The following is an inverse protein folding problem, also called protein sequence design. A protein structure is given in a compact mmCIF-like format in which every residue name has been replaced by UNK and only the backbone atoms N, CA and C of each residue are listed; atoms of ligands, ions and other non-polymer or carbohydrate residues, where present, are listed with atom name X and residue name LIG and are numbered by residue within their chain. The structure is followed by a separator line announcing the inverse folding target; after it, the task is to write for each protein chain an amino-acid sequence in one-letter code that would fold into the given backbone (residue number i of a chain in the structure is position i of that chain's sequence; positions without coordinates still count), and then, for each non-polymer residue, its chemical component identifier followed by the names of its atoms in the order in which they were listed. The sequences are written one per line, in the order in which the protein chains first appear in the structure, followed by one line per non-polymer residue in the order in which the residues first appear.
data_IF_207443464876
#
_entry.id   IF_207443464876
#
_cell.length_a   1.000
_cell.length_b   1.000
_cell.length_c   1.000
_cell.angle_alpha   90.00
_cell.angle_beta   90.00
_cell.angle_gamma   90.00
#
_symmetry.space_group_name_H-M   'P 1'
#
loop_
_entity.id
_entity.type
_entity.pdbx_description
1 polymer ?
#
# COMPACT_ATOMS: atom_id res chain seq x y z
N UNK A 1 15.75 -12.27 24.93
CA UNK A 1 14.89 -12.15 23.91
C UNK A 1 13.87 -10.82 24.59
N UNK A 2 13.16 -10.96 25.64
CA UNK A 2 12.18 -9.87 26.58
C UNK A 2 12.79 -9.01 26.89
N UNK A 3 13.90 -9.20 27.19
CA UNK A 3 14.40 -8.02 28.27
C UNK A 3 14.98 -6.83 27.24
N UNK A 4 15.60 -7.34 26.13
CA UNK A 4 16.26 -6.45 25.02
C UNK A 4 14.85 -5.66 24.08
N UNK A 5 13.50 -6.42 23.72
CA UNK A 5 12.50 -5.99 23.60
C UNK A 5 11.68 -4.99 24.37
N UNK A 6 11.99 -4.91 25.50
CA UNK A 6 11.32 -4.25 26.58
C UNK A 6 11.69 -2.91 26.64
N UNK A 7 13.98 -2.80 26.82
CA UNK A 7 14.76 -2.13 26.38
C UNK A 7 14.66 -1.20 25.42
N UNK A 8 14.20 -1.33 24.01
CA UNK A 8 13.55 -0.90 22.97
C UNK A 8 12.49 -0.38 23.13
N UNK A 9 11.51 -0.78 23.39
CA UNK A 9 10.26 -0.06 23.46
C UNK A 9 10.16 1.26 24.41
N UNK A 10 11.03 0.86 25.73
CA UNK A 10 11.45 2.05 26.62
C UNK A 10 12.20 3.43 25.69
N UNK A 11 13.08 2.49 25.33
CA UNK A 11 14.05 3.64 24.71
C UNK A 11 13.68 4.20 23.83
N UNK A 12 12.96 3.65 22.72
CA UNK A 12 12.12 4.28 21.84
C UNK A 12 11.11 5.42 22.27
N UNK A 13 10.35 5.05 23.41
CA UNK A 13 9.59 5.97 23.60
C UNK A 13 9.87 7.33 24.55
N UNK A 14 11.23 7.53 24.89
CA UNK A 14 12.47 7.79 26.07
C UNK A 14 12.93 9.07 25.02
N UNK A 15 13.53 8.40 24.39
CA UNK A 15 13.98 9.22 22.84
C UNK A 15 13.50 10.14 21.46
N UNK A 16 12.34 9.21 21.18
CA UNK A 16 11.66 10.04 20.25
C UNK A 16 11.02 11.50 21.03
N UNK A 17 10.58 11.37 22.04
CA UNK A 17 9.50 12.14 22.97
C UNK A 17 10.73 13.87 22.59
N UNK A 18 11.63 13.73 23.40
CA UNK A 18 12.69 15.27 22.81
C UNK A 18 12.90 15.34 21.88
N UNK A 19 13.18 13.96 20.65
CA UNK A 19 13.49 14.54 18.83
C UNK A 19 12.10 15.35 18.63
N UNK A 20 10.90 14.48 18.68
CA UNK A 20 10.29 15.45 18.22
C UNK A 20 9.76 16.65 18.99
N UNK A 21 10.02 17.05 19.88
CA UNK A 21 10.02 18.82 20.71
C UNK A 21 11.43 19.19 20.21
N UNK A 22 12.43 18.67 20.40
CA UNK A 22 13.35 19.41 19.38
C UNK A 22 13.02 19.66 18.02
N UNK A 23 12.22 18.82 17.17
CA UNK A 23 12.10 18.71 15.65
C UNK A 23 11.09 19.82 15.79
N UNK A 24 9.48 19.95 16.36
CA UNK A 24 8.97 20.89 16.75
C UNK A 24 9.16 22.33 16.97
N UNK A 25 9.95 22.39 18.19
CA UNK A 25 10.60 23.80 18.22
C UNK A 25 11.27 24.45 16.95
N UNK A 26 12.50 24.12 16.40
CA UNK A 26 13.59 24.01 15.00
C UNK A 26 12.24 24.41 13.87
N UNK A 27 10.86 23.79 13.70
CA UNK A 27 10.27 23.94 12.89
C UNK A 27 9.28 25.11 13.18
N UNK A 28 8.65 25.16 14.28
CA UNK A 28 8.16 26.68 14.90
C UNK A 28 8.97 28.17 14.92
N UNK A 29 10.57 27.61 14.87
CA UNK A 29 11.34 28.69 14.74
C UNK A 29 11.52 28.82 13.13
N UNK A 30 11.17 28.44 12.33
CA UNK A 30 11.60 28.23 10.66
C UNK A 30 9.95 28.80 9.62
N UNK A 31 9.37 30.06 10.46
CA UNK A 31 8.55 30.51 9.73
C UNK A 31 8.80 30.91 8.48
N UNK A 32 8.93 30.11 7.57
CA UNK A 32 9.23 30.32 6.02
C UNK A 32 7.93 30.39 5.06
N UNK A 33 7.52 31.87 5.37
CA UNK A 33 6.22 32.15 4.34
C UNK A 33 6.65 32.43 2.99
N UNK A 34 6.10 31.06 2.16
CA UNK A 34 6.24 31.32 1.15
C UNK A 34 5.42 32.36 0.18
N UNK A 35 5.70 33.40 -0.09
CA UNK A 35 4.64 34.30 -0.68
C UNK A 35 3.95 33.62 -1.88
N UNK A 36 3.25 33.95 -1.57
CA UNK A 36 1.72 33.75 -2.45
C UNK A 36 2.00 33.71 -4.53
N UNK A 37 3.11 34.19 -4.79
CA UNK A 37 3.73 34.45 -6.16
C UNK A 37 4.74 33.45 -6.77
N UNK A 38 4.43 32.22 -5.93
CA UNK A 38 5.40 30.64 -6.41
C UNK A 38 5.42 30.28 -7.92
N UNK A 39 5.85 30.29 -9.09
CA UNK A 39 5.16 29.74 -9.98
C UNK A 39 4.63 28.61 -9.94
N UNK A 40 3.26 28.45 -10.98
CA UNK A 40 3.03 26.85 -11.16
C UNK A 40 4.31 25.65 -11.55
N UNK A 41 5.30 25.87 -12.11
CA UNK A 41 6.18 24.75 -12.13
C UNK A 41 6.52 24.43 -10.98
N UNK A 42 6.54 25.02 -9.56
CA UNK A 42 7.11 24.58 -8.54
C UNK A 42 6.35 23.71 -7.41
N UNK A 43 5.00 23.91 -7.85
CA UNK A 43 3.85 23.26 -7.30
C UNK A 43 4.33 21.41 -8.00
N UNK A 44 4.73 21.84 -9.32
CA UNK A 44 5.06 20.25 -10.11
C UNK A 44 6.18 19.85 -9.70
N UNK A 45 7.10 20.43 -9.64
CA UNK A 45 8.32 20.33 -8.60
C UNK A 45 8.31 19.35 -7.66
N UNK A 46 7.24 19.86 -6.44
CA UNK A 46 7.59 19.97 -4.81
C UNK A 46 6.62 18.34 -5.08
N UNK A 47 5.36 18.37 -6.16
CA UNK A 47 3.96 16.84 -5.97
C UNK A 47 5.67 16.29 -6.47
N UNK A 48 6.30 16.32 -7.73
CA UNK A 48 7.06 15.19 -8.25
C UNK A 48 8.33 14.61 -7.03
N UNK A 49 8.90 15.25 -6.15
CA UNK A 49 10.03 15.12 -5.59
C UNK A 49 9.25 14.44 -4.53
N UNK A 50 8.15 14.89 -3.80
CA UNK A 50 7.36 14.40 -2.99
C UNK A 50 6.75 12.76 -3.60
N UNK A 51 6.83 12.66 -4.29
CA UNK A 51 6.01 11.26 -5.02
C UNK A 51 7.33 10.18 -4.95
N UNK A 52 8.43 10.76 -5.31
CA UNK A 52 10.19 9.85 -5.73
C UNK A 52 10.07 9.73 -3.71
N UNK A 53 10.06 10.92 -2.98
CA UNK A 53 10.66 10.78 -1.62
C UNK A 53 9.26 9.50 -1.50
N UNK A 54 8.45 9.43 -1.14
CA UNK A 54 7.25 8.68 -0.86
C UNK A 54 7.67 7.45 -1.46
N UNK A 55 7.49 7.02 -2.82
CA UNK A 55 8.00 5.82 -2.95
C UNK A 55 9.19 5.10 -2.64
N UNK A 56 10.12 6.02 -2.64
CA UNK A 56 11.26 5.12 -2.05
C UNK A 56 11.46 5.02 -0.53
N UNK A 57 10.75 5.62 0.25
CA UNK A 57 10.45 5.53 1.58
C UNK A 57 9.19 4.67 2.13
N UNK A 58 8.35 4.36 1.03
CA UNK A 58 7.47 2.89 1.26
C UNK A 58 8.25 1.67 1.02
N UNK A 59 9.37 1.91 0.15
CA UNK A 59 10.26 0.20 -0.36
C UNK A 59 11.17 0.30 1.32
N UNK A 60 11.48 1.54 1.51
CA UNK A 60 12.49 1.33 2.51
C UNK A 60 11.97 0.61 4.16
N UNK A 61 10.37 0.78 4.41
CA UNK A 61 10.19 0.11 5.13
C UNK A 61 9.71 -0.88 4.79
N UNK A 62 9.34 -1.60 3.73
CA UNK A 62 8.53 -2.84 3.58
C UNK A 62 9.87 -4.13 3.66
N UNK A 63 11.39 -3.51 2.52
CA UNK A 63 12.31 -4.50 2.18
C UNK A 63 13.85 -4.42 2.63
N UNK A 64 14.36 -5.34 2.65
CA UNK A 64 15.55 -4.84 3.21
C UNK A 64 16.78 -4.51 1.97
N UNK A 65 17.80 -4.01 2.21
CA UNK A 65 18.74 -3.73 0.91
C UNK A 65 18.80 -4.49 -0.10
N UNK A 66 18.78 -5.68 0.01
CA UNK A 66 19.42 -6.78 -1.05
C UNK A 66 18.14 -7.11 -1.37
N UNK A 67 16.56 -7.17 -0.84
CA UNK A 67 15.81 -6.86 -1.60
C UNK A 67 15.18 -5.64 -2.69
N UNK A 68 15.48 -4.38 -2.17
CA UNK A 68 15.32 -3.22 -2.92
C UNK A 68 16.39 -3.48 -3.51
N UNK A 69 17.20 -3.76 -4.18
CA UNK A 69 18.04 -3.80 -4.95
C UNK A 69 17.98 -4.59 -6.58
N UNK A 70 16.85 -5.92 -6.41
CA UNK A 70 16.24 -6.22 -7.26
C UNK A 70 15.21 -5.37 -7.83
N UNK A 71 14.92 -4.33 -7.79
CA UNK A 71 13.71 -3.74 -7.91
C UNK A 71 14.16 -2.72 -8.74
N UNK A 72 14.10 -3.19 -10.21
CA UNK A 72 14.99 -2.43 -11.44
C UNK A 72 14.06 -1.27 -11.61
N UNK A 73 14.80 -0.58 -12.40
CA UNK A 73 15.04 0.98 -12.57
C UNK A 73 13.45 1.19 -13.10
N UNK A 74 13.47 0.56 -14.46
CA UNK A 74 11.70 0.67 -14.48
C UNK A 74 10.32 -0.05 -13.91
N UNK A 75 10.94 -0.43 -12.77
CA UNK A 75 9.61 -0.38 -11.63
C UNK A 75 9.36 0.36 -10.56
N UNK A 76 10.84 0.47 -10.50
CA UNK A 76 10.76 1.94 -9.34
C UNK A 76 10.19 3.01 -10.19
N UNK A 77 10.14 3.19 -11.41
CA UNK A 77 9.53 4.77 -12.13
C UNK A 77 7.63 4.29 -11.82
N UNK A 78 7.40 3.28 -11.92
CA UNK A 78 6.58 2.74 -12.06
C UNK A 78 5.54 2.99 -10.85
N UNK A 79 6.68 2.72 -9.90
CA UNK A 79 5.66 2.83 -7.95
C UNK A 79 5.93 4.78 -7.82
N UNK A 80 6.76 5.65 -8.70
CA UNK A 80 6.50 6.87 -8.46
C UNK A 80 5.74 7.26 -9.30
N UNK A 81 5.21 6.67 -10.36
CA UNK A 81 4.73 7.06 -11.46
C UNK A 81 2.56 6.30 -10.70
N UNK A 82 2.86 5.71 -9.75
CA UNK A 82 1.65 5.29 -9.02
C UNK A 82 1.42 6.44 -7.68
N UNK A 83 2.50 6.50 -7.00
CA UNK A 83 2.74 7.54 -5.99
C UNK A 83 1.91 9.04 -6.84
N UNK A 84 2.95 9.12 -7.98
CA UNK A 84 2.19 10.94 -8.53
C UNK A 84 0.61 10.68 -8.66
N UNK A 85 0.09 9.75 -9.17
CA UNK A 85 -1.33 9.88 -9.96
C UNK A 85 -2.23 9.70 -8.37
N UNK A 86 -1.55 9.15 -7.04
CA UNK A 86 -2.03 9.69 -5.87
C UNK A 86 -1.90 11.45 -5.27
N UNK A 87 -1.16 11.50 -5.53
CA UNK A 87 -0.78 12.78 -5.44
C UNK A 87 -1.52 14.18 -6.42
N UNK A 88 -1.68 13.92 -7.74
CA UNK A 88 -2.24 14.70 -8.31
C UNK A 88 -4.18 14.62 -7.99
N UNK A 89 -4.43 13.27 -8.16
CA UNK A 89 -5.77 13.23 -7.23
C UNK A 89 -5.80 14.29 -6.27
N UNK A 90 -5.22 13.69 -4.96
CA UNK A 90 -5.64 14.80 -3.71
C UNK A 90 -5.44 16.04 -3.99
N UNK A 91 -4.10 16.93 -5.04
CA UNK A 91 -4.17 18.13 -5.61
C UNK A 91 -5.62 19.06 -6.57
N UNK A 92 -6.67 17.37 -6.66
CA UNK A 92 -7.37 17.92 -7.08
C UNK A 92 -8.38 18.22 -6.75
N UNK A 93 -8.44 17.88 -5.02
CA UNK A 93 -9.74 18.15 -4.25
C UNK A 93 -8.89 19.68 -3.23
N UNK A 94 -7.66 19.33 -2.73
CA UNK A 94 -7.18 20.05 -2.25
C UNK A 94 -6.91 21.56 -2.22
N UNK A 95 -6.31 21.68 -3.58
CA UNK A 95 -5.78 23.39 -4.40
C UNK A 95 -4.82 23.90 -3.04
N UNK A 96 -3.84 22.99 -2.42
CA UNK A 96 -3.15 23.38 -1.46
C UNK A 96 -2.04 22.34 -1.73
N UNK A 97 -0.59 22.44 -2.04
CA UNK A 97 0.00 21.83 -2.75
C UNK A 97 0.87 20.98 -1.19
N UNK A 98 1.05 22.39 -0.03
CA UNK A 98 1.05 21.32 0.80
C UNK A 98 0.51 20.74 1.81
N UNK A 99 -0.49 20.94 1.96
CA UNK A 99 -1.50 20.00 2.08
C UNK A 99 -1.66 18.90 1.34
N UNK A 100 -1.50 18.69 0.25
CA UNK A 100 -1.50 17.60 -0.77
C UNK A 100 -0.39 16.04 -0.34
N UNK A 101 0.81 16.87 -0.51
CA UNK A 101 1.77 16.46 0.09
C UNK A 101 1.95 15.61 0.96
N UNK A 102 1.33 16.47 1.94
CA UNK A 102 1.23 16.00 3.54
C UNK A 102 0.06 14.98 3.13
N UNK A 103 -0.95 15.03 3.22
CA UNK A 103 -1.90 14.16 3.07
C UNK A 103 -1.74 12.57 2.18
N UNK A 104 -1.37 13.22 0.78
CA UNK A 104 -0.97 11.73 0.33
C UNK A 104 0.34 10.42 1.22
N UNK A 105 1.47 11.44 1.02
CA UNK A 105 2.68 10.97 2.08
C UNK A 105 1.99 9.84 3.10
N UNK A 106 1.05 10.62 4.08
CA UNK A 106 0.47 10.11 5.14
C UNK A 106 -0.56 8.86 4.76
N UNK A 107 -0.94 8.99 3.68
CA UNK A 107 -2.11 8.09 3.10
C UNK A 107 -1.13 7.16 2.47
N UNK A 108 0.07 6.97 1.89
CA UNK A 108 0.58 5.45 1.23
C UNK A 108 1.81 4.98 2.26
N UNK A 109 2.14 5.95 3.09
CA UNK A 109 3.25 5.60 4.49
C UNK A 109 2.35 4.54 5.49
N UNK A 110 0.73 4.88 5.52
CA UNK A 110 -0.02 4.52 6.24
C UNK A 110 -0.01 3.01 5.82
N UNK A 111 -0.80 2.92 4.39
CA UNK A 111 -0.93 1.80 3.39
C UNK A 111 0.02 0.65 3.52
N UNK A 112 1.57 1.00 3.60
CA UNK A 112 2.52 0.30 4.09
C UNK A 112 2.89 -0.04 5.22
N UNK A 113 2.52 0.66 6.14
CA UNK A 113 2.54 0.96 7.50
C UNK A 113 1.91 -0.62 8.03
N UNK A 114 0.62 -0.28 7.66
CA UNK A 114 -0.22 -2.20 7.15
C UNK A 114 0.38 -3.19 7.13
N UNK A 115 0.44 -2.91 5.69
CA UNK A 115 1.23 -3.99 5.11
C UNK A 115 2.55 -4.46 5.51
N UNK A 116 3.09 -3.56 6.62
CA UNK A 116 4.48 -3.95 7.13
C UNK A 116 3.89 -4.71 8.60
N UNK A 117 2.94 -4.66 9.32
CA UNK A 117 2.05 -5.28 10.35
C UNK A 117 1.63 -6.58 10.01
N UNK A 118 0.77 -6.16 8.72
CA UNK A 118 -0.28 -7.61 7.96
C UNK A 118 0.85 -8.64 7.94
N UNK A 119 1.91 -8.43 7.30
CA UNK A 119 3.16 -9.30 6.50
C UNK A 119 4.16 -9.93 8.26
N UNK A 120 3.93 -9.28 8.92
CA UNK A 120 4.98 -10.16 10.41
C UNK A 120 3.83 -11.04 10.98
N UNK A 121 2.44 -10.95 11.09
CA UNK A 121 1.61 -11.39 11.60
C UNK A 121 1.14 -13.06 10.65
N UNK A 122 0.95 -12.48 9.25
CA UNK A 122 0.35 -14.16 8.66
C UNK A 122 1.29 -14.11 7.33
N UNK A 123 2.69 -13.92 7.18
CA UNK A 123 3.72 -13.86 6.25
C UNK A 123 3.59 -13.70 4.76
N UNK A 124 2.05 -12.94 4.59
CA UNK A 124 1.76 -12.46 3.03
C UNK A 124 1.56 -11.00 2.96
N UNK A 125 1.19 -10.40 2.34
CA UNK A 125 1.47 -8.87 1.89
C UNK A 125 -0.07 -8.43 1.87
N UNK A 126 -0.22 -7.44 2.26
CA UNK A 126 -1.74 -6.91 2.27
C UNK A 126 -2.03 -6.42 0.95
N UNK A 127 -2.91 -6.80 0.15
CA UNK A 127 -3.39 -6.52 -1.10
C UNK A 127 -4.80 -6.14 -1.14
N UNK A 128 -5.47 -5.73 -2.29
CA UNK A 128 -6.36 -5.16 -2.20
C UNK A 128 -7.84 -5.78 -1.79
N UNK A 129 -7.84 -6.84 -2.30
CA UNK A 129 -8.88 -8.15 -1.91
C UNK A 129 -9.06 -7.82 0.07
N UNK A 130 -8.00 -7.26 0.61
CA UNK A 130 -7.97 -7.57 2.31
C UNK A 130 -8.88 -6.53 1.97
N UNK A 131 -9.14 -5.64 1.58
CA UNK A 131 -10.19 -4.18 2.53
C UNK A 131 -11.51 -4.64 2.52
N UNK A 132 -12.35 -6.10 1.77
CA UNK A 132 -13.06 -6.79 1.95
C UNK A 132 -13.27 -7.09 3.08
N UNK A 133 -12.32 -7.73 3.51
CA UNK A 133 -12.13 -8.70 5.21
C UNK A 133 -11.88 -7.61 6.40
N UNK A 134 -10.93 -5.93 5.96
CA UNK A 134 -11.01 -5.50 7.22
C UNK A 134 -11.21 -5.83 8.57
N UNK A 135 -12.77 -5.45 8.60
CA UNK A 135 -13.05 -6.01 9.94
C UNK A 135 -12.96 -6.94 10.26
N UNK A 136 -12.93 -8.07 9.73
CA UNK A 136 -12.27 -9.37 10.40
C UNK A 136 -11.26 -9.28 10.86
N UNK A 137 -10.02 -8.73 10.41
CA UNK A 137 -8.80 -8.45 10.52
C UNK A 137 -8.34 -7.86 12.03
N UNK A 138 -9.33 -6.62 12.01
CA UNK A 138 -9.21 -5.83 12.91
C UNK A 138 -9.50 -6.21 14.37
N UNK A 139 -10.79 -7.18 14.47
CA UNK A 139 -11.12 -7.87 14.92
C UNK A 139 -9.89 -8.79 16.14
N UNK A 140 -9.43 -9.49 15.49
CA UNK A 140 -8.58 -10.06 16.20
C UNK A 140 -7.10 -9.51 16.25
N UNK A 141 -6.68 -8.14 15.53
CA UNK A 141 -5.62 -7.52 15.73
C UNK A 141 -5.33 -7.44 17.24
N UNK A 142 -6.03 -7.22 18.32
CA UNK A 142 -6.01 -6.92 19.62
C UNK A 142 -5.17 -8.24 20.67
N UNK A 143 -5.23 -9.38 19.52
CA UNK A 143 -4.87 -10.49 19.78
C UNK A 143 -3.06 -10.43 19.51
N UNK A 144 -2.70 -10.08 18.98
CA UNK A 144 -1.18 -9.48 18.58
C UNK A 144 -0.47 -8.96 19.24
N UNK A 145 0.67 -8.87 19.50
CA UNK A 145 1.49 -8.04 19.96
C UNK A 145 2.31 -7.48 18.81
N UNK A 146 2.20 -5.61 18.67
CA UNK A 146 2.81 -5.06 17.62
C UNK A 146 4.14 -4.45 17.88
N UNK A 147 5.08 -5.19 17.31
CA UNK A 147 6.66 -5.15 17.54
C UNK A 147 7.27 -4.75 16.07
N UNK A 148 7.68 -3.17 16.59
CA UNK A 148 8.51 -2.41 15.66
C UNK A 148 9.61 -2.68 15.55
N UNK A 149 10.09 -2.72 14.27
CA UNK A 149 12.04 -2.89 13.94
C UNK A 149 12.70 -1.40 13.90
N UNK A 150 13.84 -1.05 13.99
CA UNK A 150 14.17 0.02 13.54
C UNK A 150 13.59 0.78 12.39
N UNK A 151 13.63 0.11 11.16
CA UNK A 151 12.99 0.68 9.94
C UNK A 151 11.67 1.27 10.17
N UNK A 152 10.97 0.62 10.95
CA UNK A 152 9.77 1.22 11.46
C UNK A 152 9.83 2.59 11.55
N UNK A 153 10.48 2.44 13.16
CA UNK A 153 10.49 3.88 14.14
C UNK A 153 11.32 4.47 13.17
N UNK A 154 13.00 4.27 12.15
CA UNK A 154 13.18 5.63 11.39
C UNK A 154 12.33 6.22 10.08
N UNK A 155 11.12 5.28 9.62
CA UNK A 155 10.61 5.77 8.68
C UNK A 155 9.14 6.58 9.89
N UNK A 156 9.18 6.34 10.97
CA UNK A 156 7.70 7.38 11.49
C UNK A 156 8.57 8.72 11.96
N UNK A 157 9.58 8.68 12.35
CA UNK A 157 10.42 9.70 12.19
C UNK A 157 10.59 10.70 11.19
N UNK A 158 11.41 10.26 10.28
CA UNK A 158 11.36 10.76 9.04
C UNK A 158 10.14 11.01 7.98
N UNK A 159 9.14 10.23 8.66
CA UNK A 159 7.62 11.13 7.72
C UNK A 159 7.40 11.99 8.39
N UNK A 160 7.02 11.89 10.19
CA UNK A 160 6.80 13.28 10.86
C UNK A 160 8.03 14.17 10.30
N UNK A 161 8.91 14.66 10.26
CA UNK A 161 9.68 15.69 9.84
C UNK A 161 9.40 16.15 8.37
N UNK A 162 9.11 15.31 7.55
CA UNK A 162 8.57 15.58 6.11
C UNK A 162 7.59 16.43 6.23
N UNK A 163 6.46 15.70 6.66
CA UNK A 163 4.64 16.57 7.32
C UNK A 163 4.81 17.90 7.89
N UNK A 164 6.08 18.18 8.97
CA UNK A 164 6.45 19.13 9.61
C UNK A 164 6.87 20.54 8.58
N UNK A 165 7.92 20.15 8.15
CA UNK A 165 8.23 20.87 7.02
C UNK A 165 7.15 21.61 5.93
N UNK A 166 6.80 20.18 5.12
CA UNK A 166 5.66 20.33 4.17
C UNK A 166 4.36 21.10 4.54
N UNK A 167 4.15 20.88 5.45
CA UNK A 167 2.69 21.64 6.96
C UNK A 167 3.34 23.12 6.48
N UNK A 168 4.54 23.44 6.26
CA UNK A 168 4.44 25.65 6.41
C UNK A 168 4.45 26.02 4.74
N UNK A 169 4.45 25.03 4.00
CA UNK A 169 4.11 25.36 2.12
C UNK A 169 3.36 25.83 1.99
N UNK A 170 2.56 27.08 2.01
CA UNK A 170 1.10 26.92 1.52
C UNK A 170 1.30 27.77 -0.09
N UNK A 171 1.72 26.86 -0.90
CA UNK A 171 1.08 27.00 -2.35
C UNK A 171 -0.02 26.81 -2.99
N UNK A 172 -0.66 27.54 -3.51
CA UNK A 172 -2.36 27.57 -3.72
C UNK A 172 -2.18 27.34 -5.47
N UNK A 173 -2.94 26.40 -5.59
CA UNK A 173 -3.01 26.50 -7.37
C UNK A 173 -4.25 25.91 -7.53
N UNK A 174 -4.71 27.24 -8.30
CA UNK A 174 -6.47 27.17 -8.43
C UNK A 174 -7.12 26.68 -9.74
N UNK A 175 -5.88 25.99 -10.51
CA UNK A 175 -6.59 25.66 -11.93
C UNK A 175 -6.91 23.89 -11.87
N UNK A 176 -7.84 23.48 -11.09
CA UNK A 176 -8.77 22.22 -10.87
C UNK A 176 -8.54 21.63 -12.50
N UNK A 177 -8.99 21.56 -13.44
CA UNK A 177 -9.86 21.29 -14.47
C UNK A 177 -8.35 20.87 -15.03
N UNK A 178 -7.39 21.30 -15.31
CA UNK A 178 -6.16 21.23 -16.28
C UNK A 178 -5.72 19.73 -15.61
N UNK A 179 -5.63 20.55 -13.61
CA UNK A 179 -4.80 19.02 -13.04
C UNK A 179 -5.70 18.05 -12.98
N UNK A 180 -6.85 17.68 -13.22
CA UNK A 180 -7.56 16.90 -12.84
C UNK A 180 -7.60 15.39 -14.47
N UNK A 181 -7.56 16.76 -15.46
CA UNK A 181 -6.65 15.90 -17.19
C UNK A 181 -5.17 15.60 -17.23
N UNK A 182 -4.33 16.00 -16.58
CA UNK A 182 -3.16 15.40 -16.68
C UNK A 182 -3.48 14.30 -15.14
N UNK A 183 -4.12 14.25 -14.91
CA UNK A 183 -4.07 13.04 -12.84
C UNK A 183 -4.83 11.96 -13.94
N UNK A 184 -6.02 11.76 -15.02
CA UNK A 184 -6.42 11.07 -15.07
C UNK A 184 -5.74 10.55 -16.63
N UNK A 185 -5.10 11.54 -17.23
CA UNK A 185 -4.32 10.86 -18.66
C UNK A 185 -2.94 10.43 -18.55
N UNK A 186 -2.44 10.44 -17.25
CA UNK A 186 -1.41 10.25 -16.46
C UNK A 186 -1.68 8.82 -15.87
N UNK A 187 -2.45 8.78 -15.19
CA UNK A 187 -3.41 7.03 -14.69
C UNK A 187 -4.13 6.08 -15.62
N UNK A 188 -4.43 6.63 -16.66
CA UNK A 188 -4.79 5.73 -17.94
C UNK A 188 -3.73 5.54 -18.44
N UNK A 189 -2.79 6.16 -18.91
CA UNK A 189 -1.44 5.72 -19.59
C UNK A 189 -0.44 4.77 -19.05
N UNK A 190 -0.54 4.93 -17.69
CA UNK A 190 -0.10 4.41 -16.57
C UNK A 190 -0.62 2.29 -16.55
N UNK A 191 -1.70 2.74 -16.50
CA UNK A 191 -2.85 0.91 -16.98
C UNK A 191 -2.60 0.91 -17.97
N UNK A 192 -2.63 1.21 -19.34
CA UNK A 192 -2.33 0.52 -20.68
C UNK A 192 -0.59 0.47 -20.45
N UNK A 193 -0.30 0.91 -20.13
CA UNK A 193 1.32 0.26 -19.97
C UNK A 193 2.01 -0.85 -19.12
N UNK A 194 0.91 -0.80 -17.88
CA UNK A 194 1.12 -2.18 -16.58
C UNK A 194 0.45 -2.97 -17.67
N UNK A 195 -0.76 -2.91 -18.57
CA UNK A 195 -1.65 -4.00 -18.89
C UNK A 195 -0.62 -4.66 -20.55
N UNK A 196 0.01 -3.53 -21.31
CA UNK A 196 0.70 -4.03 -22.40
C UNK A 196 2.14 -4.90 -22.11
N UNK A 197 2.39 -4.93 -20.68
CA UNK A 197 3.62 -4.92 -20.13
C UNK A 197 3.67 -6.28 -18.55
N UNK A 198 2.84 -6.88 -18.62
CA UNK A 198 2.41 -8.12 -18.17
C UNK A 198 3.46 -9.09 -17.79
N UNK A 199 4.05 -9.49 -18.84
CA UNK A 199 5.00 -10.16 -19.08
C UNK A 199 6.69 -9.57 -18.29
N UNK A 200 6.27 -8.77 -18.47
CA UNK A 200 7.65 -7.77 -17.66
C UNK A 200 7.24 -7.64 -16.12
N UNK A 201 5.89 -7.19 -15.43
CA UNK A 201 5.60 -7.20 -14.17
C UNK A 201 5.12 -8.65 -13.63
N UNK A 202 6.02 -9.42 -12.88
CA UNK A 202 5.53 -10.71 -12.03
C UNK A 202 4.31 -10.13 -11.25
N UNK A 203 3.73 -11.23 -11.71
CA UNK A 203 1.78 -11.25 -11.64
C UNK A 203 1.98 -12.32 -10.85
N UNK A 204 2.52 -12.90 -10.37
CA UNK A 204 2.56 -14.30 -9.09
C UNK A 204 2.03 -14.17 -8.13
N UNK A 205 0.88 -14.11 -7.80
CA UNK A 205 -0.01 -14.17 -6.36
C UNK A 205 0.29 -15.28 -5.18
N UNK A 206 1.48 -16.42 -5.28
CA UNK A 206 1.52 -17.07 -4.58
C UNK A 206 2.93 -16.87 -3.99
N UNK A 207 3.68 -15.80 -4.39
CA UNK A 207 4.59 -15.30 -3.67
C UNK A 207 4.34 -14.67 -2.68
N UNK A 208 5.09 -14.93 -1.21
CA UNK A 208 5.02 -14.21 -0.09
C UNK A 208 5.55 -13.40 0.01
N UNK A 209 6.46 -12.26 -1.36
CA UNK A 209 6.79 -11.23 -1.25
C UNK A 209 6.95 -11.03 -2.41
N UNK A 210 6.04 -10.86 -3.27
CA UNK A 210 5.79 -10.17 -4.03
C UNK A 210 6.17 -8.79 -4.46
N UNK A 211 6.06 -7.62 -3.58
CA UNK A 211 7.18 -6.67 -3.50
C UNK A 211 8.31 -6.48 -3.71
N UNK A 212 8.71 -7.57 -3.41
CA UNK A 212 10.70 -7.19 -3.82
C UNK A 212 10.84 -7.19 -5.36
N UNK A 213 10.04 -8.01 -5.78
CA UNK A 213 10.11 -7.80 -7.87
C UNK A 213 9.95 -7.02 -8.27
N UNK A 214 8.70 -5.99 -8.04
CA UNK A 214 7.65 -4.57 -8.26
C UNK A 214 8.01 -3.50 -7.27
N UNK A 215 7.85 -3.68 -6.48
CA UNK A 215 7.83 -2.83 -5.56
C UNK A 215 6.98 -2.47 -5.30
N UNK A 216 6.03 -1.97 -3.36
CA UNK A 216 4.74 -2.53 -2.65
C UNK A 216 3.66 -2.05 -3.85
N UNK A 217 4.00 -0.88 -3.82
CA UNK A 217 2.89 0.39 -4.41
C UNK A 217 2.51 -0.52 -5.98
N UNK A 218 3.31 -0.62 -6.30
CA UNK A 218 2.97 -1.29 -7.87
C UNK A 218 1.81 -2.67 -7.80
N UNK A 219 2.57 -3.42 -6.54
CA UNK A 219 2.18 -4.81 -6.14
C UNK A 219 0.98 -4.78 -5.88
N UNK A 220 0.49 -3.59 -5.19
CA UNK A 220 -0.97 -3.75 -4.11
C UNK A 220 -1.98 -2.81 -5.87
N UNK A 221 -1.60 -2.02 -6.55
CA UNK A 221 -2.14 -1.63 -7.76
C UNK A 221 -2.36 -2.42 -8.58
N UNK A 222 -1.53 -3.71 -9.13
CA UNK A 222 -1.86 -5.16 -9.30
C UNK A 222 -2.44 -5.63 -9.13
N UNK A 223 -2.49 -5.59 -7.87
CA UNK A 223 -4.07 -7.11 -6.90
C UNK A 223 -5.04 -6.22 -6.87
N UNK A 224 -5.81 -5.29 -7.70
CA UNK A 224 -6.83 -4.57 -7.96
C UNK A 224 -7.30 -5.32 -9.08
N UNK A 225 -6.13 -5.71 -9.83
CA UNK A 225 -6.95 -6.59 -10.79
C UNK A 225 -7.38 -7.69 -10.72
N UNK A 226 -6.90 -8.12 -9.26
CA UNK A 226 -7.03 -10.03 -9.18
C UNK A 226 -8.57 -9.83 -8.34
N UNK A 227 -9.10 -8.86 -7.86
CA UNK A 227 -10.58 -8.27 -7.56
C UNK A 227 -11.59 -8.55 -8.80
N UNK A 228 -11.22 -9.03 -10.10
CA UNK A 228 -11.72 -8.90 -10.98
C UNK A 228 -11.72 -9.92 -11.89
N UNK A 229 -12.01 -10.95 -10.95
CA UNK A 229 -11.32 -12.65 -11.72
C UNK A 229 -12.60 -12.68 -12.81
N UNK A 230 -12.30 -12.72 -13.68
CA UNK A 230 -13.42 -13.58 -15.32
C UNK A 230 -13.61 -14.98 -15.03
N UNK A 231 -14.83 -15.63 -14.94
CA UNK A 231 -14.98 -16.69 -14.76
C UNK A 231 -14.60 -17.42 -15.85
N UNK A 232 -13.45 -18.82 -15.61
CA UNK A 232 -13.41 -19.51 -17.04
C UNK A 232 -14.30 -19.59 -17.82
N UNK A 233 -13.54 -19.92 -18.71
CA UNK A 233 -14.06 -20.07 -20.17
C UNK A 233 -15.40 -21.86 -19.96
N UNK A 234 -16.41 -21.65 -20.51
CA UNK A 234 -17.47 -22.45 -20.26
C UNK A 234 -17.88 -22.29 -18.84
N UNK A 235 -17.53 -21.77 -17.93
CA UNK A 235 -18.50 -21.65 -16.39
C UNK A 235 -20.06 -21.05 -16.77
N UNK A 236 -20.67 -21.59 -16.64
CA UNK A 236 -22.35 -21.28 -16.55
C UNK A 236 -22.74 -21.95 -15.26
N UNK A 237 -23.53 -21.30 -14.79
CA UNK A 237 -24.44 -21.29 -13.23
C UNK A 237 -25.34 -22.79 -13.71
N UNK A 238 -25.30 -23.21 -15.01
CA UNK A 238 -26.37 -24.64 -15.47
C UNK A 238 -25.15 -25.57 -15.07
N UNK A 239 -23.78 -25.21 -15.86
CA UNK A 239 -23.06 -26.64 -15.41
C UNK A 239 -22.54 -26.78 -14.27
N UNK A 240 -22.56 -25.30 -13.40
CA UNK A 240 -22.47 -25.83 -12.04
C UNK A 240 -23.34 -26.69 -11.31
N UNK A 241 -24.89 -26.59 -11.46
CA UNK A 241 -26.06 -27.12 -10.97
C UNK A 241 -26.08 -28.42 -12.07
N UNK A 242 -25.73 -28.72 -12.84
CA UNK A 242 -25.86 -30.29 -13.60
C UNK A 242 -24.54 -30.59 -13.00
N UNK A 243 -23.35 -30.32 -12.50
CA UNK A 243 -22.15 -30.80 -11.68
C UNK A 243 -22.76 -31.18 -10.00
N UNK A 244 -23.34 -30.21 -9.54
CA UNK A 244 -23.53 -30.64 -8.09
C UNK A 244 -25.13 -31.77 -7.98
N UNK A 245 -25.77 -31.56 -9.24
CA UNK A 245 -26.84 -32.72 -9.51
C UNK A 245 -25.94 -33.86 -9.33
N UNK A 246 -25.28 -34.08 -10.15
CA UNK A 246 -24.36 -35.39 -10.95
C UNK A 246 -23.18 -36.07 -9.49
N UNK A 247 -22.70 -34.97 -8.63
CA UNK A 247 -22.47 -35.04 -7.47
C UNK A 247 -23.21 -35.45 -6.05
N UNK A 248 -24.51 -34.85 -5.72
CA UNK A 248 -25.12 -35.44 -4.94
C UNK A 248 -25.77 -36.54 -5.40
N UNK A 249 -26.07 -36.60 -6.19
CA UNK A 249 -27.08 -38.24 -6.91
C UNK A 249 -25.85 -39.68 -6.56
N UNK A 250 -24.60 -39.01 -6.82
CA UNK A 250 -23.79 -40.16 -5.61
C UNK A 250 -23.30 -40.56 -4.13
N UNK A 251 -23.90 -39.60 -3.36
CA UNK A 251 -23.71 -40.03 -1.98
C UNK A 251 -24.95 -40.42 -1.69
N UNK A 252 -25.87 -40.75 -2.03
CA UNK A 252 -26.96 -41.17 -1.60
C UNK A 252 -26.62 -42.96 -1.84
N UNK A 253 -25.79 -43.41 -3.10
CA UNK A 253 -25.79 -44.74 -2.98
C UNK A 253 -24.74 -45.24 -2.38
N UNK A 254 -23.77 -44.40 -1.83
CA UNK A 254 -22.41 -44.66 -1.30
C UNK A 254 -23.13 -45.23 0.33
N UNK A 255 -24.14 -44.41 1.06
CA UNK A 255 -24.83 -44.50 2.31
C UNK A 255 -25.65 -45.47 2.43
N UNK A 256 -26.21 -46.16 1.04
CA UNK A 256 -26.83 -47.45 1.00
C UNK A 256 -26.46 -48.68 0.69
N UNK A 257 -25.25 -48.45 0.43
CA UNK A 257 -23.99 -49.75 0.30
C UNK A 257 -23.47 -49.92 2.10
N UNK A 258 -22.64 -48.81 2.54
CA UNK A 258 -22.35 -49.20 3.89
C UNK A 258 -23.30 -49.53 4.89
N UNK A 259 -25.06 -48.93 4.52
CA UNK A 259 -25.46 -49.36 5.80
C UNK A 259 -26.04 -51.11 5.90
N UNK A 260 -25.93 -51.44 4.54
CA UNK A 260 -25.96 -52.90 4.34
C UNK A 260 -24.88 -53.57 4.62
N UNK A 261 -23.32 -53.40 4.48
CA UNK A 261 -22.47 -54.06 4.86
C UNK A 261 -22.07 -53.87 6.60
N UNK A 262 -22.55 -53.14 7.31
CA UNK A 262 -22.77 -52.82 8.53
C UNK A 262 -24.15 -54.14 8.96
N UNK A 263 -25.03 -53.99 8.37
CA UNK A 263 -25.81 -54.83 9.14
C UNK A 263 -26.35 -56.22 8.51
N UNK A 264 -24.90 -57.06 7.98
CA UNK A 264 -24.54 -58.33 7.35
C UNK A 264 -23.24 -58.79 8.38
N UNK A 265 -22.49 -58.04 9.41
CA UNK A 265 -21.40 -58.36 10.14
C UNK A 265 -21.89 -58.42 11.54
#
# INVERSE_FOLDING_TARGET
YKRQVLFWKIGFSVWALPVFGACYFLFKSLEVELSEKIPWGWTGLMIGASSIFTAYHVQYLLLDAELRAKITQPKMLLNILCCLVVFLAVQVFTNNTGLTCMISHIFLVSLAGINYFVYLFRGNEFIFSDLKSIQTGLSVAGNYEFVMDDRAGYVILISTLYVALIRKLHVSFKKRVPMAIICISLAVLSGVYIGHKTEYIVTETWEQKGSYRNGYILNFVLSIRDCFIAAPDGYSGEAVKALEEQYSGGDSDGKKQGEKDAASA
#
